data_IF_411103082854
#
_entry.id   IF_411103082854
#
_cell.length_a   1.000
_cell.length_b   1.000
_cell.length_c   1.000
_cell.angle_alpha   90.00
_cell.angle_beta   90.00
_cell.angle_gamma   90.00
#
_symmetry.space_group_name_H-M   'P 1'
#
loop_
_entity.id
_entity.type
_entity.pdbx_description
1 polymer ?
#
# COMPACT_ATOMS: atom_id res chain seq x y z
N UNK A 1 25.47 1.43 -3.60
CA UNK A 1 24.15 1.16 -2.94
C UNK A 1 23.67 2.10 -3.74
N UNK A 2 22.91 1.58 -4.60
CA UNK A 2 21.81 2.51 -5.56
C UNK A 2 21.06 3.82 -4.72
N UNK A 3 21.13 5.28 -4.84
CA UNK A 3 20.29 6.03 -4.37
C UNK A 3 18.53 5.66 -4.57
N UNK A 4 18.04 5.36 -3.40
CA UNK A 4 16.52 4.48 -3.27
C UNK A 4 15.91 5.58 -3.58
N UNK A 5 16.09 6.88 -3.46
CA UNK A 5 15.39 8.05 -3.51
C UNK A 5 14.32 8.41 -2.19
N UNK A 6 14.29 9.17 -1.72
CA UNK A 6 13.05 9.96 -0.90
C UNK A 6 12.08 8.86 -0.21
N UNK A 7 10.90 8.31 -1.34
CA UNK A 7 10.12 7.60 -1.13
C UNK A 7 10.38 6.12 -0.65
N UNK A 8 11.67 5.42 -1.51
CA UNK A 8 11.75 4.05 -0.89
C UNK A 8 12.42 4.22 0.32
N UNK A 9 13.38 5.17 0.49
CA UNK A 9 13.90 5.75 2.17
C UNK A 9 12.54 5.31 3.28
N UNK A 10 11.90 5.69 3.01
CA UNK A 10 10.71 6.10 3.51
C UNK A 10 9.68 4.87 3.92
N UNK A 11 9.40 4.28 2.96
CA UNK A 11 8.88 2.98 3.13
C UNK A 11 9.86 1.86 3.95
N UNK A 12 11.14 2.03 3.21
CA UNK A 12 12.18 0.96 4.31
C UNK A 12 12.46 1.38 5.68
N UNK A 13 12.09 2.40 6.31
CA UNK A 13 11.96 2.71 7.42
C UNK A 13 10.73 2.07 8.46
N UNK A 14 9.83 2.19 7.29
CA UNK A 14 8.01 1.39 8.45
C UNK A 14 8.04 0.32 7.96
N UNK A 15 8.55 -0.56 7.09
CA UNK A 15 8.60 -2.22 6.50
C UNK A 15 9.13 -3.22 7.86
N UNK A 16 8.61 -4.30 7.70
CA UNK A 16 9.53 -5.21 8.78
C UNK A 16 10.57 -5.86 8.46
N UNK A 17 11.82 -5.67 9.40
CA UNK A 17 13.12 -6.23 9.22
C UNK A 17 12.50 -7.49 7.60
N UNK A 18 13.79 -7.72 6.97
CA UNK A 18 13.64 -8.66 5.90
C UNK A 18 12.92 -8.35 4.56
N UNK A 19 12.28 -7.22 4.50
CA UNK A 19 11.55 -6.90 3.62
C UNK A 19 12.45 -6.35 2.50
N UNK A 20 11.72 -6.70 1.22
CA UNK A 20 12.52 -5.86 -0.06
C UNK A 20 11.01 -4.80 -0.41
N UNK A 21 11.81 -3.11 -0.62
CA UNK A 21 10.79 -2.33 -1.34
C UNK A 21 11.64 -1.98 -2.66
N UNK A 22 10.45 -1.86 -3.56
CA UNK A 22 10.69 -1.01 -4.66
C UNK A 22 9.71 -0.27 -4.84
N UNK A 23 10.57 1.37 -5.30
CA UNK A 23 9.78 2.33 -6.13
C UNK A 23 10.14 2.46 -7.40
N UNK A 24 9.19 2.88 -8.46
CA UNK A 24 9.35 3.82 -9.61
C UNK A 24 8.56 5.27 -9.54
N UNK A 25 9.10 5.77 -10.46
CA UNK A 25 8.43 7.02 -10.44
C UNK A 25 7.66 6.97 -11.76
N UNK A 26 6.20 7.34 -11.85
CA UNK A 26 5.27 6.65 -13.38
C UNK A 26 5.50 7.81 -13.87
N UNK A 27 7.10 7.52 -15.44
CA UNK A 27 6.94 8.68 -16.01
C UNK A 27 7.35 7.89 -17.20
N UNK A 28 7.14 8.40 -18.30
CA UNK A 28 7.63 7.77 -19.75
C UNK A 28 6.51 6.70 -20.03
N UNK A 29 7.06 5.89 -20.89
CA UNK A 29 6.54 4.39 -21.70
C UNK A 29 6.75 3.29 -19.90
N UNK A 30 5.03 2.52 -19.96
CA UNK A 30 5.16 2.11 -19.07
C UNK A 30 5.71 0.62 -19.17
N UNK A 31 6.17 0.12 -18.11
CA UNK A 31 6.55 -1.52 -18.28
C UNK A 31 6.30 -2.09 -18.65
N UNK A 32 6.67 -3.16 -19.14
CA UNK A 32 5.95 -4.39 -19.84
C UNK A 32 5.24 -5.01 -19.00
N UNK A 33 3.93 -5.69 -19.11
CA UNK A 33 2.97 -6.04 -17.87
C UNK A 33 3.17 -8.00 -18.43
N UNK A 34 3.12 -9.12 -17.45
CA UNK A 34 2.84 -10.45 -17.81
C UNK A 34 1.83 -10.62 -18.59
N UNK A 35 1.91 -11.99 -19.57
CA UNK A 35 0.95 -12.56 -19.64
C UNK A 35 -0.34 -12.37 -18.66
N UNK A 36 -1.64 -12.21 -18.52
CA UNK A 36 -2.29 -12.49 -17.21
C UNK A 36 -2.26 -10.85 -16.47
N UNK A 37 -1.55 -10.08 -16.48
CA UNK A 37 -1.77 -9.09 -15.57
C UNK A 37 -2.95 -7.53 -16.38
N UNK A 38 -2.73 -7.60 -17.32
CA UNK A 38 -3.25 -7.02 -17.82
C UNK A 38 -5.19 -6.55 -17.43
N UNK A 39 -5.44 -5.25 -17.88
CA UNK A 39 -6.50 -4.96 -17.55
C UNK A 39 -7.69 -4.23 -18.27
N UNK A 40 -7.83 -4.98 -20.00
CA UNK A 40 -7.89 -4.23 -20.57
C UNK A 40 -9.39 -3.31 -20.87
N UNK A 41 -9.95 -3.48 -20.10
CA UNK A 41 -11.12 -2.49 -19.61
C UNK A 41 -11.04 -1.10 -18.97
N UNK A 42 -9.84 -1.20 -18.82
CA UNK A 42 -9.44 0.19 -17.37
C UNK A 42 -8.89 1.00 -18.50
N UNK A 43 -8.91 2.18 -18.05
CA UNK A 43 -8.45 3.42 -18.78
C UNK A 43 -7.09 3.60 -18.38
N UNK A 44 -6.44 4.14 -20.06
CA UNK A 44 -5.12 4.60 -19.67
C UNK A 44 -4.35 4.59 -18.73
N UNK A 45 -4.60 5.74 -17.97
CA UNK A 45 -4.27 6.24 -16.31
C UNK A 45 -4.19 4.64 -15.48
N UNK A 46 -4.98 3.89 -14.72
CA UNK A 46 -5.23 2.97 -14.65
C UNK A 46 -4.52 1.64 -15.05
N UNK A 47 -4.12 1.38 -16.09
CA UNK A 47 -3.36 0.64 -16.91
C UNK A 47 -1.83 0.70 -16.95
N UNK A 48 -1.52 1.85 -16.84
CA UNK A 48 -0.12 2.60 -16.31
C UNK A 48 0.24 2.52 -14.86
N UNK A 49 -0.74 2.84 -13.98
CA UNK A 49 -0.30 2.72 -12.61
C UNK A 49 -0.10 1.18 -12.17
N UNK A 50 -0.95 0.26 -12.73
CA UNK A 50 -0.58 -1.05 -12.83
C UNK A 50 0.85 -1.94 -13.26
N UNK A 51 0.88 -1.01 -14.44
CA UNK A 51 2.22 -1.50 -15.10
C UNK A 51 3.38 -1.38 -14.17
N UNK A 52 3.34 -0.10 -13.72
CA UNK A 52 4.37 0.78 -12.67
C UNK A 52 4.06 0.07 -11.48
N UNK A 53 3.16 -0.19 -10.82
CA UNK A 53 2.85 -1.52 -9.84
C UNK A 53 3.69 -2.95 -9.78
N UNK A 54 3.14 -3.18 -10.80
CA UNK A 54 3.61 -4.74 -11.29
C UNK A 54 5.02 -4.62 -11.31
N UNK A 55 5.88 -3.62 -11.69
CA UNK A 55 7.38 -4.05 -12.22
C UNK A 55 7.74 -3.51 -10.72
N UNK A 56 7.46 -2.77 -9.65
CA UNK A 56 8.10 -2.29 -8.63
C UNK A 56 7.56 -3.81 -7.74
N UNK A 57 6.66 -4.90 -8.10
CA UNK A 57 6.27 -5.90 -7.39
C UNK A 57 7.52 -7.07 -7.24
N UNK A 58 7.37 -7.20 -8.37
CA UNK A 58 8.99 -8.12 -9.45
C UNK A 58 10.47 -7.91 -9.17
N UNK A 59 10.63 -6.16 -8.90
CA UNK A 59 11.79 -5.88 -8.45
C UNK A 59 11.77 -6.09 -6.96
N UNK A 60 10.85 -6.17 -6.24
CA UNK A 60 11.13 -6.15 -4.93
C UNK A 60 11.63 -8.12 -4.40
N UNK A 61 10.14 -8.72 -5.09
CA UNK A 61 10.44 -9.98 -5.27
C UNK A 61 12.10 -10.50 -5.75
N UNK A 62 12.80 -9.88 -6.66
CA UNK A 62 13.88 -9.81 -7.20
C UNK A 62 14.90 -10.05 -6.05
N UNK A 63 14.55 -8.93 -5.30
CA UNK A 63 15.40 -8.52 -3.88
C UNK A 63 15.28 -9.83 -2.86
N UNK A 64 14.68 -10.47 -2.86
CA UNK A 64 14.37 -12.02 -1.84
C UNK A 64 14.78 -12.90 -3.12
N UNK A 65 15.38 -12.95 -3.59
CA UNK A 65 15.76 -14.07 -4.63
C UNK A 65 14.68 -14.94 -5.47
N UNK A 66 13.68 -14.24 -5.47
CA UNK A 66 12.29 -14.70 -6.20
C UNK A 66 12.33 -14.55 -7.61
N UNK A 67 12.24 -15.41 -8.76
CA UNK A 67 12.25 -15.46 -9.54
C UNK A 67 11.36 -14.43 -10.56
N UNK A 68 11.25 -13.63 -11.23
CA UNK A 68 10.46 -12.75 -11.74
C UNK A 68 9.03 -13.60 -12.89
N UNK A 69 7.99 -13.35 -12.05
CA UNK A 69 6.89 -14.37 -13.25
C UNK A 69 5.31 -13.91 -13.06
N UNK A 70 4.45 -13.69 -13.11
CA UNK A 70 3.42 -13.34 -13.74
C UNK A 70 2.48 -13.06 -12.11
N UNK A 71 2.23 -11.94 -11.19
CA UNK A 71 1.41 -11.82 -10.37
C UNK A 71 0.60 -11.61 -10.90
N UNK A 72 -0.45 -12.86 -10.12
CA UNK A 72 -2.03 -13.14 -11.23
C UNK A 72 -2.92 -12.37 -10.17
N UNK A 73 -3.98 -12.28 -10.87
CA UNK A 73 -4.97 -11.16 -9.93
C UNK A 73 -6.30 -12.06 -9.23
N UNK A 74 -6.23 -11.88 -8.24
CA UNK A 74 -6.95 -12.81 -7.33
C UNK A 74 -8.75 -12.50 -7.89
N UNK A 75 -9.77 -12.87 -7.25
CA UNK A 75 -10.83 -12.99 -7.62
C UNK A 75 -11.77 -11.07 -7.00
N UNK A 76 -11.09 -10.80 -6.16
CA UNK A 76 -11.26 -9.37 -5.70
C UNK A 76 -10.29 -8.21 -6.44
N UNK A 77 -9.61 -8.57 -7.42
CA UNK A 77 -8.60 -7.79 -7.67
C UNK A 77 -6.75 -7.35 -7.29
N UNK A 78 -7.07 -8.34 -5.93
CA UNK A 78 -6.09 -8.29 -5.45
C UNK A 78 -4.70 -8.96 -5.57
N UNK A 79 -3.44 -8.36 -5.53
CA UNK A 79 -2.09 -9.68 -6.21
C UNK A 79 -2.38 -10.71 -5.16
N UNK A 80 -1.79 -11.44 -5.96
CA UNK A 80 -1.80 -13.10 -5.71
C UNK A 80 -0.08 -13.15 -5.60
N UNK A 81 0.07 -13.81 -4.52
CA UNK A 81 1.71 -13.44 -4.29
C UNK A 81 1.93 -14.74 -4.08
N UNK A 82 3.75 -15.35 -4.35
CA UNK A 82 4.14 -16.51 -4.42
C UNK A 82 3.94 -17.34 -3.10
N UNK A 83 3.80 -18.65 -2.91
CA UNK A 83 3.51 -18.98 -1.66
C UNK A 83 4.81 -18.58 -0.42
N UNK A 84 4.53 -18.37 0.75
CA UNK A 84 5.36 -17.79 1.71
C UNK A 84 5.84 -16.63 1.67
N UNK A 85 4.99 -15.64 0.76
CA UNK A 85 5.31 -14.26 1.22
C UNK A 85 4.16 -13.56 1.31
N UNK A 86 4.46 -12.43 1.67
CA UNK A 86 2.99 -11.51 1.56
C UNK A 86 3.56 -10.16 1.05
N UNK A 87 2.45 -9.65 0.48
CA UNK A 87 3.05 -8.47 -0.18
C UNK A 87 1.86 -7.20 -0.58
N UNK A 88 2.27 -5.88 -0.94
CA UNK A 88 1.17 -4.61 -1.13
C UNK A 88 1.98 -4.05 -1.84
N UNK A 89 1.16 -3.31 -2.49
CA UNK A 89 1.05 -2.22 -4.14
C UNK A 89 0.67 -1.72 -3.76
N UNK A 90 1.28 0.05 -3.94
CA UNK A 90 0.21 1.33 -3.77
C UNK A 90 0.77 1.75 -4.90
N UNK A 91 -0.25 3.19 -5.45
CA UNK A 91 0.64 4.24 -6.18
C UNK A 91 -0.09 5.57 -5.87
N UNK A 92 0.52 6.62 -6.31
CA UNK A 92 0.49 8.40 -5.90
C UNK A 92 0.22 7.92 -7.73
N UNK A 93 -0.39 9.56 -8.31
CA UNK A 93 -0.29 10.08 -9.40
C UNK A 93 1.28 9.89 -9.85
N UNK A 94 1.91 9.99 -9.22
CA UNK A 94 3.36 10.12 -9.94
C UNK A 94 4.47 9.42 -9.40
N UNK A 95 4.16 8.14 -8.37
CA UNK A 95 5.03 6.98 -8.15
C UNK A 95 4.01 5.45 -8.36
N UNK A 96 4.87 4.67 -7.96
CA UNK A 96 4.26 3.56 -7.57
C UNK A 96 5.33 2.54 -6.50
N UNK A 97 4.82 1.79 -5.65
CA UNK A 97 5.64 0.72 -4.47
C UNK A 97 5.20 -0.14 -4.26
N UNK A 98 6.14 -1.45 -4.13
CA UNK A 98 5.80 -2.83 -3.98
C UNK A 98 6.33 -2.95 -2.72
N UNK A 99 5.95 -3.55 -1.34
CA UNK A 99 7.04 -4.18 -0.61
C UNK A 99 6.48 -5.53 -0.33
N UNK A 100 7.46 -6.43 -0.42
CA UNK A 100 7.14 -7.81 0.07
C UNK A 100 7.85 -8.71 0.73
N UNK A 101 7.55 -9.40 2.15
CA UNK A 101 8.11 -9.94 2.92
C UNK A 101 7.88 -11.55 3.13
N UNK A 102 9.16 -12.31 4.01
CA UNK A 102 8.68 -13.30 4.35
C UNK A 102 8.48 -13.51 5.75
N UNK A 103 7.66 -14.43 6.09
CA UNK A 103 7.28 -14.84 7.61
C UNK A 103 6.31 -14.14 8.61
N UNK A 104 5.37 -13.26 7.82
CA UNK A 104 4.57 -12.49 8.20
C UNK A 104 3.00 -12.95 7.43
N UNK A 105 1.64 -12.64 8.23
CA UNK A 105 0.71 -13.37 7.74
C UNK A 105 -0.07 -12.37 7.03
N UNK A 106 0.23 -11.10 7.09
CA UNK A 106 0.01 -10.23 6.02
C UNK A 106 0.63 -9.01 6.04
N UNK A 107 0.64 -8.11 4.63
CA UNK A 107 0.89 -6.78 4.56
C UNK A 107 0.48 -6.05 3.79
N UNK A 108 0.34 -4.89 4.29
CA UNK A 108 -0.49 -3.49 3.89
C UNK A 108 0.17 -2.30 3.38
N UNK A 109 0.74 -1.75 2.45
CA UNK A 109 1.01 -0.63 2.14
C UNK A 109 0.28 0.66 1.40
N UNK A 110 0.67 1.84 2.28
CA UNK A 110 -0.40 3.26 1.16
C UNK A 110 0.93 4.11 0.86
N UNK A 111 0.37 4.56 -0.21
CA UNK A 111 1.30 6.06 -0.01
C UNK A 111 0.44 6.98 -0.59
N UNK A 112 0.29 8.55 -0.01
CA UNK A 112 -0.59 9.60 -0.80
C UNK A 112 0.15 10.70 -0.58
N UNK A 113 -0.21 11.96 -1.24
CA UNK A 113 0.48 13.28 -1.62
C UNK A 113 -0.39 14.25 -0.76
N UNK A 114 0.09 14.31 0.07
CA UNK A 114 -0.56 15.67 1.06
C UNK A 114 -1.26 16.64 0.48
N UNK A 115 -0.73 16.97 -0.63
CA UNK A 115 -1.07 18.39 -1.66
C UNK A 115 -2.43 18.05 -2.54
N UNK A 116 -1.97 16.35 -2.90
CA UNK A 116 -3.49 15.76 -3.77
C UNK A 116 -4.52 15.50 -2.88
N UNK A 117 -4.50 15.21 -1.66
CA UNK A 117 -5.29 14.60 -0.66
C UNK A 117 -6.22 16.08 -0.32
N UNK A 118 -5.07 17.12 -0.14
CA UNK A 118 -6.24 18.18 0.30
C UNK A 118 -6.77 18.96 -0.44
N UNK A 119 -6.91 18.45 -1.40
CA UNK A 119 -8.21 19.11 -3.03
C UNK A 119 -8.94 18.33 -3.21
N UNK A 120 -8.94 17.23 -2.38
CA UNK A 120 -10.18 16.38 -2.20
C UNK A 120 -11.17 17.01 -1.15
N UNK A 121 -12.72 17.21 -2.12
CA UNK A 121 -13.57 17.87 -0.94
C UNK A 121 -14.04 16.88 0.23
N UNK A 122 -14.72 17.50 1.89
CA UNK A 122 -15.08 16.40 2.39
C UNK A 122 -13.74 14.99 2.66
N UNK A 123 -12.72 15.24 2.05
CA UNK A 123 -12.39 13.64 2.61
C UNK A 123 -11.78 13.01 3.97
N UNK A 124 -11.88 13.93 4.63
CA UNK A 124 -11.76 14.06 6.23
C UNK A 124 -12.97 13.12 6.85
N UNK A 125 -14.43 14.31 6.41
CA UNK A 125 -15.92 13.29 6.37
C UNK A 125 -15.64 12.18 6.17
N UNK A 126 -15.39 11.58 4.95
CA UNK A 126 -15.21 10.71 4.40
C UNK A 126 -14.39 9.72 5.13
N UNK A 127 -13.78 9.64 5.81
CA UNK A 127 -12.51 8.85 6.26
C UNK A 127 -12.18 8.51 7.87
N UNK A 128 -12.68 9.93 7.97
CA UNK A 128 -12.50 9.65 10.02
C UNK A 128 -13.78 9.51 10.62
N UNK A 129 -14.07 8.60 11.43
CA UNK A 129 -14.66 8.43 12.49
C UNK A 129 -14.78 9.54 13.56
N UNK A 130 -15.92 9.69 14.47
CA UNK A 130 -15.77 11.19 15.57
C UNK A 130 -14.44 11.31 16.22
N UNK A 131 -14.18 9.59 16.56
CA UNK A 131 -12.65 9.90 17.91
C UNK A 131 -11.30 9.54 16.89
N UNK A 132 -11.27 9.90 15.62
CA UNK A 132 -10.44 10.30 14.72
C UNK A 132 -10.13 11.45 13.87
N UNK A 133 -11.01 12.60 14.20
CA UNK A 133 -10.63 13.78 13.86
C UNK A 133 -10.40 14.76 13.81
N UNK A 134 -8.97 14.57 15.07
CA UNK A 134 -7.86 15.34 15.23
C UNK A 134 -6.94 15.33 14.34
N UNK A 135 -6.65 13.80 13.31
CA UNK A 135 -5.94 13.64 12.56
C UNK A 135 -6.04 13.75 11.35
N UNK A 136 -4.52 14.34 10.64
CA UNK A 136 -4.63 14.54 8.96
C UNK A 136 -5.25 13.57 8.57
N UNK A 137 -6.43 14.39 7.32
CA UNK A 137 -6.98 13.38 6.60
C UNK A 137 -6.34 12.52 5.59
N UNK A 138 -5.17 12.85 5.13
CA UNK A 138 -4.15 11.95 4.36
C UNK A 138 -3.53 10.75 5.10
N UNK A 139 -3.33 10.98 6.30
CA UNK A 139 -2.69 10.16 7.18
C UNK A 139 -3.98 9.09 7.12
N UNK A 140 -5.02 9.19 7.95
CA UNK A 140 -6.24 8.61 8.07
C UNK A 140 -6.52 7.41 6.56
N UNK A 141 -6.84 8.23 5.71
CA UNK A 141 -7.17 7.44 4.23
C UNK A 141 -6.24 6.70 4.19
N UNK A 142 -4.69 7.00 4.08
CA UNK A 142 -3.51 5.89 4.24
C UNK A 142 -3.60 5.20 5.03
N UNK A 143 -3.54 5.74 6.27
CA UNK A 143 -3.47 4.04 7.26
C UNK A 143 -4.82 3.34 6.99
N UNK A 144 -5.34 3.81 6.37
CA UNK A 144 -7.28 2.62 6.48
C UNK A 144 -6.71 1.48 5.09
N UNK A 145 -6.33 2.52 4.07
CA UNK A 145 -6.19 1.33 2.92
C UNK A 145 -4.96 0.68 3.45
N UNK A 146 -4.34 0.88 4.06
CA UNK A 146 -2.98 0.24 4.13
C UNK A 146 -3.16 -1.08 5.13
N UNK A 147 -4.33 -0.40 6.26
CA UNK A 147 -5.61 -1.82 7.23
C UNK A 147 -6.15 -2.75 6.40
N UNK A 148 -6.87 -1.67 5.50
CA UNK A 148 -7.88 -2.94 4.06
C UNK A 148 -6.80 -3.57 3.67
N UNK A 149 -5.83 -3.47 2.75
CA UNK A 149 -4.69 -4.19 2.23
C UNK A 149 -4.10 -5.44 2.59
N UNK A 150 -4.08 -4.95 4.21
CA UNK A 150 -3.35 -6.08 5.70
C UNK A 150 -4.38 -6.94 5.33
N UNK A 151 -5.63 -6.51 5.68
CA UNK A 151 -6.90 -7.33 6.30
C UNK A 151 -7.12 -8.49 4.97
N UNK A 152 -7.35 -8.15 3.98
CA UNK A 152 -8.18 -8.29 2.81
C UNK A 152 -8.21 -10.01 2.53
N UNK A 153 -9.52 -10.28 2.65
CA UNK A 153 -9.65 -11.67 2.41
C UNK A 153 -10.91 -12.03 1.31
N UNK A 154 -11.11 -11.02 0.40
CA UNK A 154 -12.26 -11.05 -0.38
C UNK A 154 -13.40 -10.48 -0.21
N UNK A 155 -13.43 -9.66 0.90
CA UNK A 155 -14.75 -8.74 1.56
C UNK A 155 -13.84 -7.08 1.90
N UNK A 156 -15.23 -6.42 1.43
CA UNK A 156 -14.35 -4.73 1.11
C UNK A 156 -14.72 -4.38 2.13
N UNK A 157 -14.22 -3.49 2.89
CA UNK A 157 -14.27 -2.10 4.17
C UNK A 157 -14.28 -0.87 3.89
N UNK A 158 -15.61 -0.66 4.25
CA UNK A 158 -15.39 0.86 4.67
C UNK A 158 -14.13 1.40 5.21
N UNK A 159 -14.49 2.85 5.00
CA UNK A 159 -13.75 3.49 5.81
C UNK A 159 -14.01 3.73 7.25
N UNK A 160 -14.83 3.89 7.73
CA UNK A 160 -15.93 3.94 8.75
C UNK A 160 -16.09 2.11 9.06
N UNK A 161 -16.08 1.48 8.79
CA UNK A 161 -15.65 -0.18 9.44
C UNK A 161 -14.56 -0.38 10.13
N UNK A 162 -13.16 0.54 9.99
CA UNK A 162 -12.15 0.69 10.56
C UNK A 162 -12.07 1.74 11.25
N UNK A 163 -11.47 1.65 12.64
CA UNK A 163 -11.49 2.25 13.73
C UNK A 163 -9.59 2.45 14.35
N UNK A 164 -8.60 3.65 14.15
CA UNK A 164 -7.64 3.44 14.50
C UNK A 164 -7.11 4.70 15.52
N UNK A 165 -6.21 3.84 16.14
CA UNK A 165 -5.85 4.67 17.41
C UNK A 165 -4.32 5.16 16.98
N UNK A 166 -3.83 6.16 16.78
CA UNK A 166 -2.90 6.97 15.86
C UNK A 166 -2.09 7.76 16.66
N UNK A 167 -0.64 7.05 17.06
CA UNK A 167 0.03 7.65 17.60
C UNK A 167 1.43 8.41 16.55
N UNK A 168 2.51 9.35 17.60
CA UNK A 168 3.35 9.51 16.63
C UNK A 168 4.47 8.37 16.18
N UNK A 169 3.97 8.04 14.38
CA UNK A 169 4.93 7.24 13.64
C UNK A 169 4.23 5.89 14.38
N UNK A 170 3.23 5.80 14.71
CA UNK A 170 2.80 4.45 14.66
C UNK A 170 1.04 4.69 14.85
N UNK A 171 0.26 3.46 14.63
CA UNK A 171 -1.24 3.11 14.94
C UNK A 171 -1.48 1.94 14.95
N UNK A 172 -2.41 1.68 15.86
CA UNK A 172 -3.11 0.33 16.30
C UNK A 172 -4.76 0.62 15.67
N UNK A 173 -5.24 -1.17 15.30
CA UNK A 173 -6.21 -0.83 14.78
C UNK A 173 -7.40 -1.07 16.06
N UNK A 174 -8.21 -0.12 16.54
CA UNK A 174 -9.31 -0.62 17.49
C UNK A 174 -10.40 -1.28 17.29
N UNK A 175 -10.86 -0.70 16.04
CA UNK A 175 -11.95 -2.31 15.36
C UNK A 175 -12.05 -2.11 13.72
N UNK A 176 -12.19 -3.32 13.54
CA UNK A 176 -11.73 -3.72 12.36
C UNK A 176 -13.22 -4.47 11.47
N UNK A 177 -14.76 -4.16 11.26
CA UNK A 177 -15.90 -5.11 11.27
C UNK A 177 -15.54 -6.19 10.32
N UNK A 178 -15.68 -7.14 11.27
CA UNK A 178 -15.83 -8.31 10.38
C UNK A 178 -14.43 -9.33 10.23
N UNK A 179 -13.79 -8.56 11.16
CA UNK A 179 -12.37 -8.92 10.63
C UNK A 179 -11.97 -9.30 12.50
N UNK A 180 -10.75 -9.91 12.91
CA UNK A 180 -9.73 -10.08 14.14
C UNK A 180 -8.82 -8.91 13.54
N UNK A 181 -8.22 -8.08 14.16
CA UNK A 181 -7.35 -7.01 13.85
C UNK A 181 -6.38 -6.47 15.10
N UNK A 182 -6.77 -7.58 15.88
CA UNK A 182 -5.97 -7.38 17.54
C UNK A 182 -4.47 -7.77 17.44
N UNK A 183 -4.23 -8.11 16.15
CA UNK A 183 -2.66 -8.96 16.17
C UNK A 183 -2.01 -7.56 14.76
N UNK A 184 -2.92 -6.67 14.09
CA UNK A 184 -2.69 -5.77 13.08
C UNK A 184 -1.59 -4.88 13.84
N UNK A 185 -0.10 -4.25 13.28
CA UNK A 185 0.40 -3.12 13.92
C UNK A 185 0.92 -2.55 12.54
N UNK A 186 0.38 -1.10 12.86
CA UNK A 186 0.83 -0.01 11.68
C UNK A 186 1.87 1.14 11.97
N UNK A 187 2.47 1.70 10.75
CA UNK A 187 3.58 2.42 11.34
C UNK A 187 3.08 3.38 10.06
N UNK A 188 4.04 4.45 10.01
CA UNK A 188 4.27 5.59 9.42
C UNK A 188 4.70 6.35 9.70
N UNK A 189 5.12 7.83 8.41
CA UNK A 189 5.83 8.59 8.24
C UNK A 189 5.71 9.59 7.15
N UNK A 190 5.58 10.62 7.74
CA UNK A 190 5.85 11.81 6.06
C UNK A 190 7.67 12.29 5.96
N UNK A 191 7.37 12.41 4.74
CA UNK A 191 8.73 12.87 3.80
C UNK A 191 8.18 13.72 2.59
N UNK A 192 8.69 14.85 2.81
CA UNK A 192 8.21 15.98 1.50
C UNK A 192 6.62 16.28 1.82
N UNK A 193 6.33 15.90 0.60
CA UNK A 193 5.20 15.76 -0.06
C UNK A 193 3.79 14.69 0.45
N UNK A 194 4.77 13.48 0.56
CA UNK A 194 4.30 11.98 0.85
C UNK A 194 3.89 11.32 1.98
N UNK A 195 3.11 11.05 2.60
CA UNK A 195 2.66 10.35 3.54
C UNK A 195 2.72 8.76 3.49
N UNK A 196 3.33 7.87 4.14
CA UNK A 196 3.12 6.37 4.04
C UNK A 196 2.96 6.02 5.08
N UNK A 197 2.25 4.65 5.09
CA UNK A 197 1.63 3.98 5.95
C UNK A 197 1.67 2.39 5.85
N UNK A 198 2.31 1.53 7.04
CA UNK A 198 2.12 -0.24 6.57
C UNK A 198 1.54 -0.50 7.48
N UNK A 199 0.88 -1.55 7.05
CA UNK A 199 0.50 -2.67 8.40
C UNK A 199 0.38 -4.12 8.21
N UNK A 200 0.94 -4.22 9.09
CA UNK A 200 1.63 -5.92 9.66
C UNK A 200 0.75 -6.51 10.33
N UNK A 201 0.61 -7.80 10.05
CA UNK A 201 0.16 -9.23 10.67
C UNK A 201 1.03 -10.41 10.55
#
# INVERSE_FOLDING_TARGET
MADRGPIAALFASLVPPGAAVAVLAITGEPPALFPGEDLPRAVAKRRNERAFGRACARTALGELGIAASPIAVGAGGEPQWPAGISGSITHTDDHAAAAVVRGVTALGIDLESLAHTARVPDLLTTVALASERAHPAALLFSAKESVYKCLYAGRFLDFHDVELAIEPGTFTVVRAAGYDASSVRGRWAISGDHVATVAVR
#
